data_IF_640602652912
#
_entry.id   IF_640602652912
#
_cell.length_a   1.000
_cell.length_b   1.000
_cell.length_c   1.000
_cell.angle_alpha   90.00
_cell.angle_beta   90.00
_cell.angle_gamma   90.00
#
_symmetry.space_group_name_H-M   'P 1'
#
loop_
_entity.id
_entity.type
_entity.pdbx_description
1 polymer ?
#
# COMPACT_ATOMS: atom_id res chain seq x y z
N UNK A 1 1.72 2.16 23.74
CA UNK A 1 2.12 3.41 22.86
C UNK A 1 2.08 3.46 21.13
N UNK A 2 3.13 2.83 20.15
CA UNK A 2 3.41 2.59 19.08
C UNK A 2 2.83 2.10 18.58
N UNK A 3 2.54 1.18 19.29
CA UNK A 3 1.43 0.17 18.16
C UNK A 3 -0.55 0.63 18.68
N UNK A 4 -0.51 1.40 19.52
CA UNK A 4 -1.98 2.03 20.16
C UNK A 4 -1.83 3.41 18.90
N UNK A 5 -1.03 3.88 18.68
CA UNK A 5 -0.87 5.52 17.57
C UNK A 5 -0.61 4.87 16.53
N UNK A 6 -0.52 3.28 16.01
CA UNK A 6 -0.19 3.07 14.42
C UNK A 6 0.72 3.24 13.90
N UNK A 7 2.40 3.33 14.92
CA UNK A 7 3.63 3.90 14.63
C UNK A 7 4.58 2.51 14.60
N UNK A 8 4.97 2.82 13.72
CA UNK A 8 6.07 1.33 13.75
C UNK A 8 7.53 1.87 14.69
N UNK A 9 8.13 1.25 15.55
CA UNK A 9 8.97 1.36 15.88
C UNK A 9 10.29 1.96 15.13
N UNK A 10 10.90 2.93 16.15
CA UNK A 10 12.29 3.63 15.25
C UNK A 10 12.90 3.33 14.57
N UNK A 11 13.41 1.93 15.36
CA UNK A 11 14.56 1.29 14.94
C UNK A 11 14.05 0.45 13.45
N UNK A 12 12.86 0.39 13.00
CA UNK A 12 12.22 -0.35 12.43
C UNK A 12 12.19 0.96 11.30
N UNK A 13 11.59 1.84 11.22
CA UNK A 13 11.13 3.11 10.00
C UNK A 13 12.94 3.53 9.94
N UNK A 14 13.78 3.78 11.10
CA UNK A 14 15.42 4.22 10.40
C UNK A 14 15.50 2.68 9.45
N UNK A 15 15.33 1.92 9.71
CA UNK A 15 15.57 0.53 8.61
C UNK A 15 15.32 0.60 7.16
N UNK A 16 13.53 1.43 7.21
CA UNK A 16 12.95 1.21 6.10
C UNK A 16 13.76 2.43 5.59
N UNK A 17 13.88 3.40 6.16
CA UNK A 17 14.54 4.64 5.45
C UNK A 17 15.94 4.26 4.75
N UNK A 18 16.44 3.63 5.18
CA UNK A 18 17.84 3.00 4.75
C UNK A 18 17.57 2.23 3.79
N UNK A 19 16.81 1.33 3.57
CA UNK A 19 17.03 0.46 2.52
C UNK A 19 16.04 1.04 1.33
N UNK A 20 15.52 2.24 1.55
CA UNK A 20 15.02 3.45 0.66
C UNK A 20 16.15 4.24 -0.07
N UNK A 21 16.50 4.75 0.87
CA UNK A 21 17.96 5.54 0.57
C UNK A 21 19.35 4.83 -0.18
N UNK A 22 19.48 3.34 -0.13
CA UNK A 22 20.10 2.87 -0.24
C UNK A 22 20.18 2.22 -1.85
N UNK A 23 18.48 2.04 -2.19
CA UNK A 23 17.76 1.73 -3.43
C UNK A 23 17.86 2.79 -4.37
N UNK A 24 17.86 4.14 -3.68
CA UNK A 24 18.08 5.16 -4.97
C UNK A 24 19.45 5.71 -4.85
N UNK A 25 20.11 5.44 -3.96
CA UNK A 25 21.53 5.26 -4.59
C UNK A 25 22.26 4.24 -5.66
N UNK A 26 21.40 3.19 -5.42
CA UNK A 26 22.04 1.80 -6.84
C UNK A 26 21.15 2.17 -7.95
N UNK A 27 19.87 2.99 -7.98
CA UNK A 27 19.29 3.88 -9.17
C UNK A 27 19.90 4.30 -9.40
N UNK A 28 20.55 5.40 -9.33
CA UNK A 28 21.28 6.45 -9.82
C UNK A 28 22.80 6.36 -9.80
N UNK A 29 23.23 5.41 -9.86
CA UNK A 29 24.55 5.09 -10.07
C UNK A 29 25.76 5.62 -9.12
N UNK A 30 25.04 6.43 -7.55
CA UNK A 30 26.16 7.16 -6.95
C UNK A 30 27.15 6.64 -6.54
N UNK A 31 28.16 7.96 -6.54
CA UNK A 31 29.43 7.74 -6.15
C UNK A 31 29.52 7.46 -4.79
N UNK A 32 28.61 7.72 -4.11
CA UNK A 32 28.21 7.27 -2.28
C UNK A 32 27.90 5.67 -2.19
N UNK A 33 27.45 5.12 -2.71
CA UNK A 33 27.56 3.76 -3.29
C UNK A 33 28.99 2.48 -3.22
N UNK A 34 29.71 3.64 -4.07
CA UNK A 34 31.12 2.92 -4.01
C UNK A 34 31.36 2.97 -2.86
N UNK A 35 31.39 4.06 -1.49
CA UNK A 35 31.59 4.16 -0.12
C UNK A 35 31.33 3.18 0.48
N UNK A 36 29.83 3.11 0.34
CA UNK A 36 29.00 2.05 0.84
C UNK A 36 29.55 1.08 1.16
N UNK A 37 29.58 0.39 0.06
CA UNK A 37 29.89 -0.91 -0.85
C UNK A 37 31.57 -1.22 0.09
N UNK A 38 32.55 -0.18 -0.25
CA UNK A 38 33.67 -0.47 0.76
C UNK A 38 33.79 -0.66 1.97
N UNK A 39 32.71 0.06 2.40
CA UNK A 39 32.89 0.09 4.12
C UNK A 39 32.14 -1.13 4.77
N UNK A 40 31.17 -1.64 3.64
CA UNK A 40 30.69 -2.73 3.57
C UNK A 40 31.81 -4.47 3.62
N UNK A 41 32.39 -4.50 2.87
CA UNK A 41 33.22 -5.11 2.94
C UNK A 41 34.39 -4.99 3.93
N UNK A 42 34.76 -3.49 4.58
CA UNK A 42 35.74 -3.32 5.94
C UNK A 42 35.05 -4.03 7.17
N UNK A 43 33.65 -3.93 6.89
CA UNK A 43 32.38 -4.46 8.12
C UNK A 43 32.72 -6.42 8.44
N UNK A 44 32.58 -6.54 6.90
CA UNK A 44 32.70 -8.24 6.97
C UNK A 44 33.96 -8.36 7.19
N UNK A 45 35.45 -7.91 7.27
CA UNK A 45 36.37 -8.24 6.71
C UNK A 45 37.27 -8.19 8.32
N UNK A 46 37.23 -6.83 8.79
CA UNK A 46 37.91 -6.47 9.61
C UNK A 46 37.50 -6.37 11.36
N UNK A 47 38.74 -7.17 12.11
CA UNK A 47 38.22 -7.33 13.32
C UNK A 47 37.74 -5.81 14.26
N UNK A 48 38.36 -4.89 13.46
CA UNK A 48 38.03 -3.38 14.22
C UNK A 48 36.16 -3.64 14.72
N UNK A 49 35.58 -4.40 13.23
CA UNK A 49 34.06 -3.99 13.37
C UNK A 49 33.51 -5.44 14.19
N UNK A 50 33.76 -6.21 14.85
CA UNK A 50 33.80 -7.80 15.40
C UNK A 50 32.86 -7.15 16.61
N UNK A 51 32.55 -6.38 17.29
CA UNK A 51 32.69 -5.29 18.94
C UNK A 51 32.14 -4.06 18.19
N UNK A 52 31.52 -3.57 17.43
CA UNK A 52 30.92 -2.25 16.87
C UNK A 52 30.02 -2.73 16.04
N UNK A 53 28.59 -2.52 16.48
CA UNK A 53 27.50 -2.20 15.59
C UNK A 53 27.45 -1.59 14.06
N UNK A 54 27.29 -2.70 13.29
CA UNK A 54 27.27 -2.55 11.98
C UNK A 54 26.13 -0.81 11.82
N UNK A 55 26.51 0.00 10.62
CA UNK A 55 26.10 1.26 9.99
C UNK A 55 24.86 0.82 9.52
N UNK A 56 23.62 1.43 9.62
CA UNK A 56 22.26 0.67 9.18
C UNK A 56 22.57 0.95 7.77
N UNK A 57 23.39 1.88 7.19
CA UNK A 57 23.20 2.24 5.51
C UNK A 57 23.96 0.68 4.98
N UNK A 58 25.04 0.60 5.70
CA UNK A 58 26.06 -0.77 5.82
C UNK A 58 25.01 -2.09 5.63
N UNK A 59 24.35 -2.13 6.49
CA UNK A 59 23.32 -3.10 6.66
C UNK A 59 22.40 -3.72 5.92
N UNK A 60 21.73 -2.26 5.46
CA UNK A 60 20.75 -2.07 4.10
C UNK A 60 21.25 -2.71 2.72
N UNK A 61 22.70 -2.65 2.31
CA UNK A 61 23.41 -2.47 1.56
C UNK A 61 23.70 -3.87 1.22
N UNK A 62 24.32 -4.62 2.45
CA UNK A 62 24.33 -6.06 2.46
C UNK A 62 23.33 -6.64 2.03
N UNK A 63 22.23 -6.37 2.87
CA UNK A 63 21.09 -7.30 2.79
C UNK A 63 19.98 -7.36 1.54
N UNK A 64 20.30 -6.06 0.94
CA UNK A 64 19.73 -5.77 -0.45
C UNK A 64 20.13 -5.77 -1.70
N UNK A 65 21.63 -5.81 -1.53
CA UNK A 65 22.14 -5.80 -3.06
C UNK A 65 22.12 -6.63 -3.93
N UNK A 66 21.68 -7.96 -3.53
CA UNK A 66 21.13 -8.89 -4.53
C UNK A 66 20.18 -8.99 -4.80
N UNK A 67 18.97 -8.03 -4.70
CA UNK A 67 18.08 -7.71 -5.32
C UNK A 67 17.75 -6.33 -6.57
N UNK A 68 18.90 -6.26 -6.45
CA UNK A 68 19.15 -4.90 -7.45
C UNK A 68 19.77 -5.44 -8.60
N UNK A 69 19.90 -6.76 -9.26
CA UNK A 69 20.54 -6.97 -10.60
C UNK A 69 19.72 -6.50 -11.53
N UNK A 70 18.63 -6.63 -11.88
CA UNK A 70 17.08 -6.13 -12.56
C UNK A 70 17.16 -4.48 -11.79
N UNK A 71 17.12 -4.01 -11.39
CA UNK A 71 17.61 -2.92 -10.73
C UNK A 71 17.24 -1.27 -12.71
N UNK A 72 16.52 -0.47 -12.41
CA UNK A 72 16.89 0.53 -13.52
C UNK A 72 18.08 1.36 -12.77
N UNK A 73 19.08 1.16 -14.07
CA UNK A 73 19.62 2.35 -13.55
C UNK A 73 20.39 3.45 -14.51
N UNK A 74 20.50 4.71 -13.75
CA UNK A 74 20.61 6.06 -14.73
C UNK A 74 21.61 6.62 -14.26
N UNK A 75 22.22 7.48 -15.06
CA UNK A 75 23.71 8.27 -14.11
C UNK A 75 22.43 9.54 -14.16
N UNK A 76 22.07 10.14 -12.80
CA UNK A 76 21.24 10.95 -12.45
C UNK A 76 19.75 10.86 -12.15
N UNK A 77 19.18 12.03 -12.83
CA UNK A 77 17.56 11.86 -12.79
C UNK A 77 16.88 11.67 -14.39
N UNK A 78 16.09 10.66 -14.71
CA UNK A 78 15.60 9.96 -16.17
C UNK A 78 15.30 11.15 -16.75
N UNK A 79 14.49 11.84 -15.99
CA UNK A 79 13.88 12.72 -17.05
C UNK A 79 14.39 13.62 -17.60
N UNK A 80 16.12 14.08 -17.32
CA UNK A 80 16.69 14.91 -17.60
C UNK A 80 17.41 14.44 -18.74
N UNK A 81 16.83 12.74 -19.46
CA UNK A 81 17.17 12.60 -20.97
C UNK A 81 16.62 12.43 -21.63
N UNK A 82 15.43 13.33 -21.42
CA UNK A 82 14.60 13.13 -22.73
C UNK A 82 13.78 14.93 -22.70
N UNK A 83 13.92 15.20 -24.03
CA UNK A 83 13.27 16.49 -24.45
C UNK A 83 11.99 17.27 -23.73
N UNK A 84 11.87 18.36 -23.36
CA UNK A 84 11.10 19.10 -22.50
C UNK A 84 9.49 18.79 -23.69
N UNK A 85 9.50 19.31 -24.98
CA UNK A 85 8.65 19.27 -26.03
C UNK A 85 7.78 18.19 -25.68
N UNK A 86 8.06 16.69 -25.70
CA UNK A 86 7.60 16.17 -25.59
C UNK A 86 6.18 15.96 -23.87
N UNK A 87 6.74 17.05 -23.38
CA UNK A 87 5.22 16.77 -22.07
C UNK A 87 4.55 18.00 -22.31
N UNK A 88 4.49 19.22 -23.59
CA UNK A 88 4.06 19.85 -24.09
C UNK A 88 2.51 19.03 -24.85
N UNK A 89 2.99 17.52 -25.29
CA UNK A 89 1.73 16.87 -26.35
C UNK A 89 1.50 16.09 -25.46
N UNK A 90 0.43 16.00 -24.51
CA UNK A 90 0.30 14.87 -23.75
C UNK A 90 -0.69 13.90 -24.52
N UNK A 91 -0.31 12.36 -23.77
CA UNK A 91 -0.47 11.41 -24.58
C UNK A 91 -2.56 11.23 -24.51
N UNK A 92 -2.55 11.16 -25.76
CA UNK A 92 -4.20 11.07 -26.56
C UNK A 92 -4.60 9.92 -25.57
N UNK A 93 -5.37 10.50 -24.05
CA UNK A 93 -6.02 9.34 -23.35
C UNK A 93 -7.58 9.44 -23.54
N UNK A 94 -8.40 8.32 -23.22
CA UNK A 94 -9.80 8.10 -23.15
C UNK A 94 -10.17 7.94 -21.97
N UNK A 95 -10.69 8.30 -20.89
CA UNK A 95 -11.81 7.87 -19.68
C UNK A 95 -12.90 8.47 -19.44
N UNK A 96 -14.03 8.03 -19.62
CA UNK A 96 -15.50 8.59 -19.55
C UNK A 96 -15.85 8.45 -17.99
N UNK A 97 -15.95 9.69 -17.50
CA UNK A 97 -16.15 9.94 -15.90
C UNK A 97 -17.19 9.27 -15.80
N UNK A 98 -18.48 9.24 -16.59
CA UNK A 98 -19.60 9.30 -16.31
C UNK A 98 -19.99 7.24 -15.97
N UNK A 99 -18.87 6.91 -16.84
CA UNK A 99 -19.13 5.25 -16.36
C UNK A 99 -18.12 4.58 -15.22
N UNK A 100 -17.54 5.63 -14.60
CA UNK A 100 -17.17 5.09 -13.11
C UNK A 100 -17.48 4.93 -12.34
N UNK A 101 -19.38 5.87 -12.18
CA UNK A 101 -20.08 5.62 -11.34
C UNK A 101 -21.53 4.56 -10.70
N UNK A 102 -20.94 3.91 -12.33
CA UNK A 102 -22.38 2.97 -12.64
C UNK A 102 -21.74 1.41 -13.01
N UNK A 103 -21.98 0.60 -12.08
CA UNK A 103 -21.26 -0.66 -12.00
C UNK A 103 -22.13 -1.07 -12.51
N UNK A 104 -23.17 -0.95 -13.46
CA UNK A 104 -23.71 -2.26 -14.55
C UNK A 104 -23.10 -2.81 -15.59
N UNK A 105 -22.92 -3.97 -15.94
CA UNK A 105 -22.28 -4.12 -17.37
C UNK A 105 -22.85 -4.14 -18.62
N UNK A 106 -24.13 -3.67 -18.56
CA UNK A 106 -24.56 -2.76 -19.41
C UNK A 106 -23.83 -1.37 -20.27
N UNK A 107 -24.32 -0.66 -19.32
CA UNK A 107 -23.54 0.84 -19.34
C UNK A 107 -21.66 0.58 -20.08
N UNK A 108 -20.99 -0.71 -19.20
CA UNK A 108 -19.70 -0.64 -19.96
C UNK A 108 -19.64 -1.25 -21.39
N UNK A 109 -20.32 -2.19 -21.80
CA UNK A 109 -20.58 -2.69 -23.40
C UNK A 109 -21.14 -1.49 -24.10
N UNK A 110 -21.81 -0.38 -23.26
CA UNK A 110 -22.24 1.10 -23.84
C UNK A 110 -20.97 1.93 -24.19
N UNK A 111 -20.25 1.83 -23.06
CA UNK A 111 -18.79 3.11 -23.62
C UNK A 111 -18.30 1.93 -24.52
N UNK A 112 -17.13 0.86 -24.42
CA UNK A 112 -16.59 0.14 -25.87
C UNK A 112 -17.15 0.57 -26.66
N UNK A 113 -18.52 0.28 -27.07
CA UNK A 113 -19.50 0.45 -28.41
C UNK A 113 -19.39 1.82 -28.69
N UNK A 114 -19.34 2.99 -27.82
CA UNK A 114 -19.34 4.59 -28.28
C UNK A 114 -17.22 4.47 -28.67
N UNK A 115 -16.31 3.99 -28.14
CA UNK A 115 -14.95 4.00 -28.05
C UNK A 115 -14.75 3.42 -29.77
N UNK A 116 -15.61 2.33 -29.60
CA UNK A 116 -15.73 1.50 -31.12
C UNK A 116 -15.97 2.15 -32.09
N UNK A 117 -17.13 2.79 -32.14
CA UNK A 117 -18.00 3.38 -32.84
C UNK A 117 -17.49 4.76 -33.64
N UNK A 118 -16.90 5.39 -32.33
CA UNK A 118 -16.31 7.13 -32.90
C UNK A 118 -14.74 6.66 -33.50
N UNK A 119 -14.20 5.13 -33.42
CA UNK A 119 -12.75 4.79 -33.87
C UNK A 119 -13.16 3.30 -34.96
N UNK A 120 -13.74 3.49 -35.80
CA UNK A 120 -14.15 2.43 -36.23
C UNK A 120 -13.35 2.02 -37.35
N UNK A 121 -12.72 2.84 -37.98
CA UNK A 121 -11.57 2.89 -38.75
C UNK A 121 -10.29 2.70 -38.07
N UNK A 122 -9.50 2.48 -36.92
CA UNK A 122 -8.69 2.26 -36.12
C UNK A 122 -8.12 1.17 -35.70
N UNK A 123 -7.13 0.52 -35.78
CA UNK A 123 -6.58 -0.96 -35.82
C UNK A 123 -6.36 -0.85 -33.99
N UNK A 124 -7.34 -2.07 -33.62
CA UNK A 124 -7.93 -1.97 -32.08
C UNK A 124 -6.75 -2.59 -31.10
N UNK A 125 -5.82 -2.43 -30.75
CA UNK A 125 -4.94 -3.40 -29.74
C UNK A 125 -5.18 -3.54 -28.33
N UNK A 126 -5.23 -4.57 -27.65
CA UNK A 126 -5.62 -5.16 -26.27
C UNK A 126 -4.44 -5.36 -25.66
N UNK A 127 -4.46 -4.90 -24.15
CA UNK A 127 -3.60 -4.85 -23.35
C UNK A 127 -3.47 -5.07 -22.27
N UNK A 128 -2.97 -6.28 -21.36
CA UNK A 128 -2.93 -6.51 -20.21
C UNK A 128 -1.52 -6.93 -19.59
N UNK A 129 -1.77 -6.66 -17.90
CA UNK A 129 -0.55 -7.03 -17.26
C UNK A 129 -1.16 -7.96 -15.86
N UNK A 130 -0.51 -8.95 -15.59
CA UNK A 130 -0.82 -10.09 -14.81
C UNK A 130 0.33 -10.18 -13.63
N UNK A 131 -0.09 -9.59 -12.37
CA UNK A 131 0.82 -10.76 -10.85
C UNK A 131 0.13 -11.21 -10.54
N UNK A 132 0.75 -12.53 -9.76
CA UNK A 132 0.08 -13.61 -9.20
C UNK A 132 1.97 -14.61 -8.57
N UNK A 133 0.61 -15.44 -7.86
CA UNK A 133 1.86 -16.04 -7.18
C UNK A 133 2.68 -17.09 -7.90
N UNK A 134 2.72 -17.08 -9.08
CA UNK A 134 3.44 -17.96 -10.05
C UNK A 134 4.06 -16.90 -11.34
N UNK A 135 4.09 -15.11 -10.90
CA UNK A 135 5.28 -14.87 -11.83
C UNK A 135 3.99 -13.77 -12.37
N UNK A 136 5.07 -12.71 -12.30
CA UNK A 136 4.57 -11.55 -13.54
C UNK A 136 4.71 -11.90 -14.91
N UNK A 137 3.80 -11.17 -15.75
CA UNK A 137 3.43 -11.26 -17.28
C UNK A 137 2.84 -10.13 -17.33
N UNK A 138 2.94 -10.04 -19.60
CA UNK A 138 2.10 -9.32 -19.92
C UNK A 138 1.83 -9.34 -20.97
N UNK A 139 0.49 -9.00 -21.82
CA UNK A 139 0.14 -9.65 -23.20
C UNK A 139 -0.37 -8.61 -23.84
N UNK A 140 -0.41 -8.30 -25.46
CA UNK A 140 -0.70 -7.57 -26.39
C UNK A 140 -1.20 -8.36 -27.80
N UNK A 141 -2.54 -8.00 -27.89
CA UNK A 141 -3.62 -8.51 -28.69
C UNK A 141 -3.90 -7.48 -29.84
N UNK A 142 -3.95 -8.11 -31.26
CA UNK A 142 -3.96 -6.89 -32.33
C UNK A 142 -5.06 -8.40 -32.71
N UNK A 143 -6.50 -8.26 -32.66
CA UNK A 143 -7.47 -9.16 -33.49
C UNK A 143 -6.84 -9.31 -34.64
N UNK A 144 -7.49 -8.02 -35.64
CA UNK A 144 -7.59 -7.97 -37.12
C UNK A 144 -6.08 -8.76 -37.82
N UNK A 145 -5.13 -8.86 -36.97
CA UNK A 145 -3.94 -9.76 -37.54
C UNK A 145 -3.45 -10.69 -36.70
N UNK A 146 -4.52 -11.29 -36.03
CA UNK A 146 -4.14 -12.29 -35.27
C UNK A 146 -2.85 -12.58 -34.45
N UNK A 147 -2.16 -11.25 -33.67
CA UNK A 147 -0.72 -11.23 -33.51
C UNK A 147 -0.88 -10.65 -32.01
N UNK A 148 -0.66 -11.92 -31.12
CA UNK A 148 -0.42 -12.26 -29.69
C UNK A 148 1.17 -12.17 -29.43
N UNK A 149 1.31 -11.21 -28.38
CA UNK A 149 2.73 -11.02 -27.81
C UNK A 149 2.61 -10.94 -26.16
N UNK A 150 2.89 -12.30 -26.12
CA UNK A 150 3.42 -13.11 -24.53
C UNK A 150 4.15 -13.20 -23.61
N UNK A 151 4.38 -12.32 -22.51
CA UNK A 151 5.76 -11.97 -22.38
C UNK A 151 5.81 -12.27 -20.71
N UNK A 152 7.16 -13.17 -20.02
CA UNK A 152 7.00 -12.98 -18.48
C UNK A 152 8.07 -12.11 -18.40
N UNK A 153 7.94 -11.46 -17.27
CA UNK A 153 8.31 -10.12 -16.49
C UNK A 153 9.11 -10.14 -15.26
N UNK A 154 10.10 -9.99 -15.05
CA UNK A 154 10.75 -9.72 -13.47
C UNK A 154 9.83 -9.82 -12.36
N UNK A 155 9.92 -10.72 -11.55
CA UNK A 155 9.34 -10.82 -10.33
C UNK A 155 8.77 -9.94 -9.60
N UNK A 156 9.53 -8.86 -9.66
CA UNK A 156 9.46 -7.73 -8.33
C UNK A 156 8.77 -6.78 -9.12
N UNK A 157 8.08 -6.84 -10.37
CA UNK A 157 7.98 -5.76 -10.74
C UNK A 157 6.35 -5.64 -10.41
N UNK A 158 5.83 -4.72 -9.82
CA UNK A 158 4.52 -4.42 -9.77
C UNK A 158 3.22 -4.87 -11.10
N UNK A 159 2.24 -4.54 -10.19
CA UNK A 159 1.42 -5.13 -10.90
C UNK A 159 1.28 -3.75 -12.14
N UNK A 160 1.05 -2.74 -11.58
CA UNK A 160 1.21 -1.36 -12.28
C UNK A 160 2.16 -1.24 -13.21
N UNK A 161 3.50 -1.75 -12.99
CA UNK A 161 4.47 -1.99 -14.09
C UNK A 161 4.27 -2.70 -15.45
N UNK A 162 3.84 -3.71 -14.69
CA UNK A 162 3.56 -4.78 -15.93
C UNK A 162 2.20 -4.19 -17.02
N UNK A 163 1.20 -3.77 -16.58
CA UNK A 163 0.58 -2.92 -17.58
C UNK A 163 0.91 -1.75 -18.17
N UNK A 164 1.98 -0.70 -17.51
CA UNK A 164 3.00 -0.30 -18.54
C UNK A 164 3.73 -0.52 -19.39
N UNK A 165 4.69 -1.75 -19.00
CA UNK A 165 5.06 -2.71 -20.01
C UNK A 165 4.24 -3.17 -20.97
N UNK A 166 2.88 -3.51 -20.94
CA UNK A 166 1.77 -4.17 -22.16
C UNK A 166 1.54 -2.53 -23.02
N UNK A 167 1.36 -1.72 -22.22
CA UNK A 167 1.13 -0.32 -23.22
C UNK A 167 2.19 -0.11 -23.65
N UNK A 168 3.48 0.20 -23.30
CA UNK A 168 3.97 0.10 -23.56
C UNK A 168 4.55 -0.72 -25.48
N UNK A 169 4.80 -2.26 -25.31
CA UNK A 169 4.37 -2.79 -26.29
C UNK A 169 3.73 -2.85 -27.20
N UNK A 170 2.66 -2.36 -26.76
CA UNK A 170 1.52 -1.83 -28.13
C UNK A 170 1.71 -0.69 -28.67
N UNK A 171 2.42 0.30 -28.22
CA UNK A 171 3.02 0.86 -29.11
C UNK A 171 4.42 1.16 -29.85
N UNK A 172 4.71 0.21 -29.40
CA UNK A 172 5.97 0.02 -30.13
C UNK A 172 5.98 -0.90 -31.66
N UNK A 173 4.28 -1.70 -30.93
CA UNK A 173 3.85 -2.57 -32.02
C UNK A 173 3.13 -1.55 -33.20
N UNK A 174 2.82 -0.61 -32.73
CA UNK A 174 2.59 0.53 -33.74
C UNK A 174 3.20 1.31 -34.64
N UNK A 175 4.39 1.04 -34.34
CA UNK A 175 5.44 1.57 -35.21
C UNK A 175 5.59 0.64 -36.43
N UNK A 176 5.51 -0.75 -36.07
CA UNK A 176 5.81 -1.74 -37.24
C UNK A 176 4.68 -1.90 -37.98
N UNK A 177 3.53 -1.89 -37.48
CA UNK A 177 2.25 -1.57 -38.16
C UNK A 177 2.31 -0.81 -39.55
N UNK A 178 1.82 -1.12 -40.65
CA UNK A 178 1.36 0.01 -41.92
C UNK A 178 -0.16 0.47 -41.41
N UNK A 179 -1.01 0.18 -40.59
CA UNK A 179 -1.94 1.09 -40.41
C UNK A 179 -1.65 2.77 -39.38
N UNK A 180 -2.28 3.53 -39.82
CA UNK A 180 -2.35 4.55 -39.38
C UNK A 180 -3.03 5.41 -38.37
N UNK A 181 -3.90 4.84 -37.70
CA UNK A 181 -5.02 5.20 -36.67
C UNK A 181 -4.67 3.72 -35.64
N UNK A 182 -4.74 3.96 -34.32
CA UNK A 182 -4.79 2.87 -33.37
C UNK A 182 -5.07 3.12 -32.25
N UNK A 183 -6.14 2.18 -31.94
CA UNK A 183 -7.15 2.28 -30.65
C UNK A 183 -6.10 1.35 -29.67
N UNK A 184 -5.44 1.81 -28.36
CA UNK A 184 -5.15 0.82 -27.54
C UNK A 184 -5.72 0.70 -26.24
N UNK A 185 -6.64 -0.47 -26.02
CA UNK A 185 -7.59 -0.52 -24.52
C UNK A 185 -6.58 -1.75 -23.99
N UNK A 186 -7.04 -1.07 -22.57
CA UNK A 186 -6.54 -1.56 -21.24
C UNK A 186 -7.85 -1.05 -20.64
N UNK A 187 -7.92 -2.52 -19.49
CA UNK A 187 -8.58 -1.90 -18.01
C UNK A 187 -7.71 -1.48 -17.20
N UNK A 188 -6.83 -1.14 -17.20
CA UNK A 188 -5.73 -0.76 -16.17
C UNK A 188 -5.76 0.99 -16.10
N UNK A 189 -6.96 1.08 -15.57
CA UNK A 189 -7.41 2.68 -14.95
C UNK A 189 -6.38 3.40 -14.57
N UNK A 190 -5.17 2.99 -13.81
CA UNK A 190 -4.16 3.23 -13.05
C UNK A 190 -3.34 4.12 -14.06
N UNK A 191 -2.92 3.16 -14.85
CA UNK A 191 -2.23 3.81 -15.86
C UNK A 191 -2.48 4.55 -17.26
N UNK A 192 -3.74 4.25 -17.42
CA UNK A 192 -4.38 5.51 -18.27
C UNK A 192 -4.76 6.88 -17.43
N UNK A 193 -5.05 6.98 -16.02
CA UNK A 193 -4.88 8.12 -15.39
C UNK A 193 -3.41 8.81 -15.40
N UNK A 194 -2.61 7.75 -14.96
CA UNK A 194 -1.34 8.28 -14.83
C UNK A 194 -0.33 8.53 -16.24
N UNK A 195 -0.93 8.29 -17.83
CA UNK A 195 -0.45 8.69 -18.79
C UNK A 195 -1.21 10.38 -19.00
N UNK A 196 -1.88 10.38 -18.69
CA UNK A 196 -3.55 11.26 -18.92
C UNK A 196 -2.65 12.65 -18.20
N UNK A 197 -2.49 12.52 -16.68
CA UNK A 197 -1.88 13.49 -16.27
C UNK A 197 -0.49 13.81 -15.93
N UNK A 198 0.20 13.13 -16.87
CA UNK A 198 1.87 12.84 -16.59
C UNK A 198 2.30 14.64 -16.72
N UNK A 199 2.84 14.99 -15.99
CA UNK A 199 3.40 16.23 -16.04
C UNK A 199 5.51 16.10 -15.16
N UNK A 200 5.90 17.06 -15.42
CA UNK A 200 7.78 16.83 -15.18
C UNK A 200 7.61 16.81 -13.49
N UNK A 201 8.15 15.83 -13.07
CA UNK A 201 8.27 15.22 -12.10
C UNK A 201 10.19 14.26 -11.62
N UNK A 202 10.92 14.74 -11.32
CA UNK A 202 12.08 13.81 -10.98
C UNK A 202 12.00 12.30 -10.80
N UNK A 203 10.53 12.04 -10.00
CA UNK A 203 10.32 10.60 -9.58
C UNK A 203 9.70 10.23 -10.71
N UNK A 204 9.73 10.29 -11.75
CA UNK A 204 9.13 9.36 -13.06
C UNK A 204 9.55 8.36 -12.86
N UNK A 205 8.89 7.00 -12.93
CA UNK A 205 8.94 5.91 -13.45
C UNK A 205 9.62 5.72 -15.13
N UNK A 206 11.00 5.42 -15.27
CA UNK A 206 11.62 4.97 -16.23
C UNK A 206 10.52 4.84 -17.73
N UNK A 207 9.70 3.76 -17.32
CA UNK A 207 8.83 3.27 -17.95
C UNK A 207 8.00 4.30 -18.93
N UNK A 208 7.35 4.89 -17.74
CA UNK A 208 6.25 6.22 -18.20
C UNK A 208 7.20 6.70 -19.52
N UNK A 209 8.57 7.28 -18.87
CA UNK A 209 9.46 8.05 -19.73
C UNK A 209 9.54 7.54 -21.40
N UNK A 210 10.00 6.61 -21.32
CA UNK A 210 10.08 5.07 -22.40
C UNK A 210 8.85 5.35 -23.30
N UNK A 211 7.32 5.08 -22.82
CA UNK A 211 5.97 5.17 -22.94
C UNK A 211 6.79 6.37 -24.02
N UNK A 212 5.97 7.82 -23.28
CA UNK A 212 5.91 9.03 -24.17
C UNK A 212 6.87 9.31 -25.12
N UNK A 213 8.38 8.69 -24.75
CA UNK A 213 8.82 8.38 -26.23
C UNK A 213 8.39 7.69 -27.10
N UNK A 214 8.23 6.80 -27.32
CA UNK A 214 7.37 5.60 -28.14
C UNK A 214 6.23 6.41 -28.78
N UNK A 215 5.50 7.03 -28.04
CA UNK A 215 4.16 7.63 -28.31
C UNK A 215 4.60 8.52 -29.54
N UNK A 216 5.97 9.77 -28.93
CA UNK A 216 5.71 10.81 -29.93
C UNK A 216 6.50 10.49 -31.24
N UNK A 217 7.27 9.21 -31.11
CA UNK A 217 8.04 8.64 -32.77
C UNK A 217 6.30 8.12 -33.69
N UNK A 218 5.84 7.52 -32.67
CA UNK A 218 4.84 7.37 -33.45
C UNK A 218 3.81 8.57 -34.47
N UNK A 219 3.26 9.61 -33.24
CA UNK A 219 3.12 10.77 -33.90
C UNK A 219 4.03 11.34 -35.05
N UNK A 220 5.26 11.58 -35.13
CA UNK A 220 5.71 12.17 -35.93
C UNK A 220 6.41 11.01 -37.13
N UNK A 221 5.65 9.45 -37.10
CA UNK A 221 5.52 9.19 -38.46
C UNK A 221 4.36 9.10 -39.40
N UNK A 222 3.33 10.51 -38.77
CA UNK A 222 2.15 10.96 -39.40
C UNK A 222 0.80 9.70 -38.65
N UNK A 223 1.17 9.09 -37.74
CA UNK A 223 0.17 8.26 -37.57
C UNK A 223 -0.71 8.50 -35.99
N UNK A 224 -1.84 7.71 -35.42
CA UNK A 224 -2.63 8.68 -34.37
C UNK A 224 -2.63 7.61 -33.53
N UNK A 225 -2.47 7.90 -32.57
CA UNK A 225 -2.85 6.99 -31.28
C UNK A 225 -3.41 7.32 -30.48
N UNK A 226 -4.53 6.33 -29.64
CA UNK A 226 -5.57 6.89 -28.08
C UNK A 226 -5.22 5.84 -27.28
N UNK A 227 -5.44 5.52 -26.31
CA UNK A 227 -5.11 5.14 -25.45
C UNK A 227 -6.47 4.67 -24.38
N UNK A 228 -7.03 3.89 -24.46
CA UNK A 228 -8.78 4.01 -23.62
C UNK A 228 -8.65 3.28 -22.60
N UNK A 229 -9.33 3.62 -21.56
CA UNK A 229 -10.00 2.21 -20.72
C UNK A 229 -11.21 2.06 -21.16
N UNK A 230 -11.27 0.44 -20.56
CA UNK A 230 -12.26 -0.25 -20.85
C UNK A 230 -11.98 -0.94 -19.24
N UNK A 231 -13.25 -1.56 -18.78
CA UNK A 231 -13.89 -2.39 -17.21
C UNK A 231 -13.22 -3.71 -17.48
N UNK A 232 -12.48 -4.47 -16.84
CA UNK A 232 -12.07 -5.45 -16.40
C UNK A 232 -13.54 -6.61 -16.53
N UNK A 233 -13.44 -8.04 -16.68
CA UNK A 233 -14.32 -8.57 -16.94
C UNK A 233 -15.67 -7.74 -17.09
N UNK A 234 -16.13 -7.34 -18.20
CA UNK A 234 -17.58 -6.57 -19.02
C UNK A 234 -18.13 -7.55 -20.18
N UNK A 235 -17.59 -8.73 -20.31
CA UNK A 235 -18.09 -9.62 -21.50
C UNK A 235 -17.61 -9.40 -22.58
N UNK A 236 -15.87 -8.27 -23.43
CA UNK A 236 -15.26 -7.82 -24.12
C UNK A 236 -14.55 -9.15 -24.42
N UNK A 237 -14.74 -10.39 -25.75
CA UNK A 237 -14.17 -11.50 -25.80
C UNK A 237 -12.54 -11.04 -25.84
N UNK A 238 -12.29 -9.90 -26.92
CA UNK A 238 -10.89 -9.61 -27.18
C UNK A 238 -9.91 -9.23 -25.65
N UNK A 239 -10.71 -8.35 -24.68
CA UNK A 239 -10.27 -8.13 -23.08
C UNK A 239 -9.96 -9.25 -22.46
N UNK A 240 -11.01 -10.34 -22.84
CA UNK A 240 -10.92 -11.38 -21.40
C UNK A 240 -9.88 -12.31 -22.23
N UNK A 241 -9.56 -12.71 -23.63
CA UNK A 241 -8.73 -13.22 -24.39
C UNK A 241 -7.01 -12.76 -23.89
N UNK A 242 -6.87 -11.44 -24.10
CA UNK A 242 -5.84 -10.18 -23.07
C UNK A 242 -5.03 -10.72 -22.06
N UNK A 243 -6.20 -10.92 -21.14
CA UNK A 243 -6.03 -10.93 -19.91
C UNK A 243 -5.31 -12.62 -19.64
N UNK A 244 -6.63 -13.84 -20.51
CA UNK A 244 -5.82 -15.22 -20.41
C UNK A 244 -4.46 -15.28 -20.77
N UNK A 245 -4.28 -14.66 -21.76
CA UNK A 245 -2.77 -14.31 -22.52
C UNK A 245 -1.29 -13.89 -21.37
N UNK A 246 -2.13 -12.73 -20.87
CA UNK A 246 -1.33 -11.87 -19.50
C UNK A 246 -0.65 -12.94 -18.39
N UNK A 247 -2.26 -13.83 -17.73
CA UNK A 247 -2.01 -14.66 -16.80
C UNK A 247 -1.37 -15.92 -17.18
N UNK A 248 -1.26 -16.36 -18.73
CA UNK A 248 -0.21 -17.50 -19.21
C UNK A 248 0.93 -16.83 -19.43
N UNK A 249 1.07 -15.60 -19.71
CA UNK A 249 2.47 -15.01 -19.61
C UNK A 249 3.25 -15.31 -18.27
N UNK A 250 2.77 -15.31 -17.72
CA UNK A 250 3.24 -14.53 -15.89
C UNK A 250 3.85 -16.33 -15.82
N UNK A 251 3.58 -17.20 -16.06
CA UNK A 251 3.73 -19.40 -16.15
C UNK A 251 4.61 -19.12 -17.58
N UNK A 252 4.52 -19.06 -18.35
CA UNK A 252 5.06 -19.63 -19.43
C UNK A 252 5.56 -18.64 -20.62
N UNK A 253 5.61 -17.20 -20.80
CA UNK A 253 5.87 -16.35 -22.09
C UNK A 253 7.10 -16.24 -21.76
N UNK A 254 7.78 -15.58 -23.21
CA UNK A 254 8.65 -15.36 -23.45
C UNK A 254 9.48 -14.43 -22.20
N UNK A 255 10.52 -14.87 -22.04
CA UNK A 255 11.48 -13.83 -21.00
C UNK A 255 11.32 -12.39 -21.93
N UNK A 256 11.00 -11.34 -21.05
CA UNK A 256 11.39 -9.87 -21.40
C UNK A 256 12.05 -9.67 -20.01
N UNK A 257 13.18 -9.20 -20.72
CA UNK A 257 14.48 -8.54 -19.91
C UNK A 257 14.48 -6.90 -19.75
N UNK A 258 12.75 -6.86 -18.97
CA UNK A 258 12.88 -5.07 -18.81
C UNK A 258 13.45 -5.24 -17.27
N UNK A 259 13.70 -3.88 -17.04
CA UNK A 259 14.53 -3.50 -15.66
C UNK A 259 13.60 -3.59 -14.59
N UNK A 260 13.89 -3.03 -13.59
CA UNK A 260 12.75 -2.78 -12.14
C UNK A 260 12.61 -1.74 -11.71
N UNK A 261 11.97 -0.39 -11.86
CA UNK A 261 12.05 0.47 -11.43
C UNK A 261 12.17 0.81 -9.84
N UNK A 262 12.65 1.51 -8.94
CA UNK A 262 13.20 1.86 -7.89
C UNK A 262 11.72 1.63 -7.17
N UNK A 263 10.30 2.25 -7.53
CA UNK A 263 9.42 2.63 -7.03
C UNK A 263 8.67 1.04 -6.94
N UNK A 264 8.90 -0.06 -7.20
CA UNK A 264 8.29 -1.07 -7.12
C UNK A 264 8.68 -2.14 -6.09
N UNK A 265 10.11 -1.63 -5.83
CA UNK A 265 10.74 -2.20 -4.23
C UNK A 265 10.52 -1.53 -2.91
N UNK A 266 9.47 -0.50 -3.24
CA UNK A 266 8.97 0.72 -1.86
C UNK A 266 7.76 -0.50 -1.62
N UNK A 267 6.78 -0.65 -2.18
CA UNK A 267 5.60 -1.66 -1.51
C UNK A 267 6.42 -2.96 -0.71
N UNK A 268 7.50 -3.31 -1.38
CA UNK A 268 8.22 -4.86 -0.52
C UNK A 268 8.84 -4.17 0.48
N UNK A 269 9.66 -3.60 0.77
CA UNK A 269 9.73 -2.95 2.11
C UNK A 269 8.86 -2.41 3.02
N UNK A 270 7.99 -1.71 2.68
CA UNK A 270 7.08 -1.33 3.69
C UNK A 270 6.03 -2.64 3.75
N UNK A 271 6.01 -3.77 3.33
CA UNK A 271 5.32 -5.20 3.64
C UNK A 271 6.59 -5.85 4.57
N UNK A 272 7.70 -5.75 4.82
CA UNK A 272 8.44 -6.51 5.28
C UNK A 272 8.54 -5.75 6.82
N UNK A 273 8.49 -4.07 6.62
CA UNK A 273 8.21 -3.56 7.68
C UNK A 273 7.34 -3.80 8.43
N UNK A 274 6.17 -3.90 8.25
CA UNK A 274 4.75 -4.44 8.84
C UNK A 274 4.92 -5.79 9.43
N UNK A 275 5.75 -6.68 8.84
CA UNK A 275 5.49 -8.01 9.04
C UNK A 275 6.60 -7.92 10.17
N UNK A 276 7.85 -7.53 10.03
CA UNK A 276 8.87 -6.84 11.29
C UNK A 276 8.67 -6.67 12.49
N UNK A 277 7.37 -5.48 12.11
CA UNK A 277 6.96 -4.94 13.35
C UNK A 277 5.61 -6.01 13.84
N UNK A 278 5.17 -6.58 13.30
CA UNK A 278 4.25 -7.90 13.72
C UNK A 278 4.56 -9.03 14.50
N UNK A 279 5.54 -9.21 14.17
CA UNK A 279 6.62 -10.74 14.87
C UNK A 279 7.52 -9.43 16.06
N UNK A 280 7.96 -8.23 16.03
CA UNK A 280 8.38 -7.35 17.31
C UNK A 280 7.14 -7.61 18.21
N UNK A 281 5.96 -7.09 17.57
CA UNK A 281 4.59 -6.91 18.63
C UNK A 281 4.18 -8.16 19.58
N UNK A 282 4.44 -9.18 18.40
CA UNK A 282 3.60 -10.36 19.16
C UNK A 282 4.66 -10.91 20.27
N UNK A 283 6.42 -11.08 20.39
CA UNK A 283 7.18 -11.64 20.83
C UNK A 283 7.49 -10.67 22.41
N UNK A 284 7.44 -9.09 22.00
CA UNK A 284 7.96 -8.31 23.57
C UNK A 284 6.93 -8.69 24.12
N UNK A 285 7.79 -8.53 25.62
CA UNK A 285 6.98 -9.10 26.86
C UNK A 285 6.06 -8.12 27.59
N UNK A 286 6.44 -6.75 27.09
CA UNK A 286 5.75 -5.72 27.38
C UNK A 286 4.01 -5.34 26.41
N UNK A 287 2.99 -4.45 27.22
CA UNK A 287 2.09 -4.59 26.54
C UNK A 287 1.09 -5.46 26.11
N UNK A 288 1.14 -6.57 27.39
CA UNK A 288 0.38 -7.73 27.00
C UNK A 288 -1.36 -7.51 27.21
N UNK A 289 -1.56 -6.71 27.98
CA UNK A 289 -2.95 -6.11 28.23
C UNK A 289 -3.51 -5.52 27.15
N UNK A 290 -3.06 -4.71 26.71
CA UNK A 290 -3.48 -4.29 25.21
C UNK A 290 -3.61 -4.93 23.78
N UNK A 291 -2.54 -6.31 23.77
CA UNK A 291 -2.18 -7.04 23.04
C UNK A 291 -3.64 -7.99 23.30
N UNK A 292 -4.02 -8.40 23.94
CA UNK A 292 -5.64 -8.92 24.06
C UNK A 292 -6.75 -8.35 23.27
N UNK A 293 -6.08 -7.50 23.51
CA UNK A 293 -7.35 -6.01 23.28
C UNK A 293 -7.12 -5.96 21.43
N UNK A 294 -5.77 -5.68 21.31
CA UNK A 294 -5.53 -5.49 19.73
C UNK A 294 -4.79 -6.69 19.30
N UNK A 295 -4.82 -7.71 19.33
CA UNK A 295 -3.56 -8.65 18.91
C UNK A 295 -2.90 -9.05 17.40
N UNK A 296 -3.43 -8.47 16.16
CA UNK A 296 -2.81 -7.33 15.09
C UNK A 296 -3.12 -5.91 14.75
N UNK A 297 -1.52 -5.77 14.74
CA UNK A 297 -1.21 -4.23 14.59
C UNK A 297 -2.24 -3.88 13.37
N UNK A 298 -3.01 -2.48 13.55
CA UNK A 298 -3.36 -2.00 12.25
C UNK A 298 -3.37 -0.76 11.77
N UNK A 299 -3.14 -0.79 10.55
CA UNK A 299 -2.54 0.32 9.35
C UNK A 299 -2.71 1.81 10.00
N UNK A 300 -4.32 2.01 11.01
CA UNK A 300 -4.78 3.23 11.15
C UNK A 300 -5.27 2.81 12.60
N UNK A 301 -5.00 4.05 13.38
CA UNK A 301 -5.15 4.55 15.06
C UNK A 301 -6.97 4.26 14.62
N UNK A 302 -7.18 3.41 16.01
CA UNK A 302 -8.92 3.41 16.70
C UNK A 302 -9.88 4.49 16.42
N UNK A 303 -8.73 5.59 16.30
CA UNK A 303 -9.78 7.13 16.77
C UNK A 303 -9.47 7.43 15.68
N UNK A 304 -9.21 7.48 14.66
CA UNK A 304 -8.88 8.23 13.23
C UNK A 304 -10.80 8.59 12.60
N UNK A 305 -11.75 8.15 13.27
CA UNK A 305 -13.01 9.08 12.72
C UNK A 305 -13.16 9.73 14.09
N UNK A 306 -12.38 9.91 15.19
CA UNK A 306 -13.12 10.20 16.45
C UNK A 306 -12.93 11.70 16.45
N UNK A 307 -13.42 12.69 16.84
CA UNK A 307 -12.87 14.06 17.27
C UNK A 307 -12.80 14.72 18.57
N UNK A 308 -13.71 13.74 19.51
CA UNK A 308 -13.45 14.53 20.77
C UNK A 308 -12.37 13.19 21.50
N UNK A 309 -10.90 14.88 21.89
CA UNK A 309 -9.97 14.13 22.55
C UNK A 309 -10.13 13.30 23.55
N UNK A 310 -11.46 13.87 24.59
CA UNK A 310 -11.39 12.97 25.99
C UNK A 310 -11.80 11.56 25.72
N UNK A 311 -12.77 11.49 25.04
CA UNK A 311 -12.48 10.14 24.39
C UNK A 311 -11.59 9.28 24.44
N UNK A 312 -10.80 10.07 23.04
CA UNK A 312 -9.66 8.97 22.72
C UNK A 312 -8.68 9.07 24.12
N UNK A 313 -8.43 10.53 24.42
CA UNK A 313 -7.41 10.01 26.16
C UNK A 313 -7.88 8.46 26.80
N UNK A 314 -9.07 8.95 27.44
CA UNK A 314 -9.71 8.08 28.12
C UNK A 314 -9.64 6.43 27.48
N UNK A 315 -10.03 6.33 26.32
CA UNK A 315 -10.27 4.55 25.95
C UNK A 315 -9.04 4.41 25.75
N UNK A 316 -7.52 5.57 25.27
CA UNK A 316 -6.62 4.62 24.89
C UNK A 316 -5.68 4.50 26.53
N UNK A 317 -6.08 5.34 27.39
CA UNK A 317 -5.61 5.04 28.64
C UNK A 317 -6.18 3.38 29.61
N UNK A 318 -7.49 3.48 29.09
CA UNK A 318 -8.19 1.84 29.84
C UNK A 318 -7.72 0.81 28.40
N UNK A 319 -7.09 0.92 27.15
CA UNK A 319 -6.62 0.02 26.57
C UNK A 319 -5.33 -0.48 26.56
N UNK A 320 -4.75 0.71 27.20
CA UNK A 320 -3.00 0.78 27.82
C UNK A 320 -2.95 -0.07 28.83
N UNK A 321 -4.23 -0.36 29.72
CA UNK A 321 -4.33 -0.49 31.13
C UNK A 321 -3.79 0.55 32.10
N UNK A 322 -3.33 1.88 31.23
CA UNK A 322 -2.68 2.48 32.35
C UNK A 322 -3.95 3.72 32.66
N UNK A 323 -4.66 3.63 33.11
CA UNK A 323 -6.11 4.25 33.60
C UNK A 323 -6.01 4.62 35.19
N UNK A 324 -6.11 6.13 35.49
CA UNK A 324 -5.40 6.02 37.13
C UNK A 324 -6.72 5.27 38.02
N UNK A 325 -6.50 4.06 38.28
CA UNK A 325 -7.17 3.23 39.47
C UNK A 325 -6.36 3.10 40.13
N UNK A 326 -7.12 2.45 41.54
CA UNK A 326 -5.85 2.27 42.44
C UNK A 326 -4.91 1.44 42.28
N UNK A 327 -5.20 0.30 41.76
CA UNK A 327 -3.74 -1.14 41.10
C UNK A 327 -3.06 -0.32 40.53
N UNK A 328 -3.21 0.55 39.42
CA UNK A 328 -2.51 1.71 38.48
C UNK A 328 -1.23 2.38 39.45
N UNK A 329 -2.23 2.77 40.48
CA UNK A 329 -1.38 3.96 41.00
C UNK A 329 -0.83 3.56 42.13
N UNK A 330 -0.96 2.09 42.47
CA UNK A 330 0.13 1.47 43.21
C UNK A 330 1.20 0.65 42.84
N UNK A 331 1.08 0.43 41.35
CA UNK A 331 1.98 0.17 40.58
C UNK A 331 3.24 0.86 40.49
N UNK A 332 2.68 2.53 40.51
CA UNK A 332 3.22 3.25 39.92
C UNK A 332 4.03 4.41 41.12
N UNK A 333 3.64 3.80 42.04
CA UNK A 333 3.91 4.40 43.52
C UNK A 333 3.52 5.49 44.28
N UNK A 334 2.33 5.94 43.63
CA UNK A 334 1.24 7.05 43.73
C UNK A 334 0.47 6.51 45.30
N UNK A 335 0.38 5.15 45.36
CA UNK A 335 -0.78 4.53 46.70
C UNK A 335 -0.15 3.88 47.31
N UNK A 336 -0.17 3.89 48.31
CA UNK A 336 0.02 2.37 49.73
C UNK A 336 -0.88 1.04 49.20
N UNK A 337 -1.88 0.84 49.01
CA UNK A 337 -3.22 0.29 48.69
C UNK A 337 -3.72 0.22 47.24
N UNK A 338 -4.22 -0.69 46.84
CA UNK A 338 -5.01 -0.86 45.92
C UNK A 338 -6.03 -1.42 45.30
N UNK A 339 -6.91 -1.25 46.72
CA UNK A 339 -7.84 -1.44 47.41
C UNK A 339 -9.26 -0.35 47.15
N UNK A 340 -10.26 -0.75 46.72
CA UNK A 340 -11.08 0.23 46.76
C UNK A 340 -11.98 0.51 47.66
N UNK A 341 -12.90 1.63 47.83
CA UNK A 341 -13.64 1.81 48.93
C UNK A 341 -14.69 0.60 49.79
N UNK A 342 -14.79 -0.08 48.18
CA UNK A 342 -15.73 -1.53 48.94
C UNK A 342 -14.39 -2.37 49.41
N UNK A 343 -13.41 -2.28 49.46
CA UNK A 343 -12.61 -3.59 49.62
C UNK A 343 -11.93 -4.28 49.12
N UNK A 344 -12.76 -4.30 47.68
CA UNK A 344 -12.60 -5.27 46.57
C UNK A 344 -11.22 -4.16 46.05
N UNK A 345 -10.20 -5.15 45.11
CA UNK A 345 -9.28 -4.83 44.12
C UNK A 345 -9.73 -3.80 43.13
N UNK A 346 -9.24 -2.83 42.91
CA UNK A 346 -9.69 -1.43 42.25
C UNK A 346 -8.79 -1.62 41.16
N UNK A 347 -9.11 -2.63 40.14
CA UNK A 347 -8.96 -2.58 38.90
C UNK A 347 -9.94 -2.18 37.78
N UNK A 348 -9.18 -2.34 36.74
CA UNK A 348 -9.97 -1.16 35.41
C UNK A 348 -11.48 -2.50 35.35
N UNK A 349 -11.49 -3.78 35.73
CA UNK A 349 -12.68 -4.34 35.48
C UNK A 349 -13.81 -4.01 36.64
N UNK A 350 -13.10 -3.78 38.16
CA UNK A 350 -13.49 -3.50 39.28
C UNK A 350 -14.28 -2.04 38.88
N UNK A 351 -13.44 -1.39 39.03
CA UNK A 351 -13.82 0.62 38.39
C UNK A 351 -14.76 0.52 37.58
N UNK A 352 -15.06 -0.33 36.42
CA UNK A 352 -15.99 0.19 35.24
C UNK A 352 -17.37 -0.91 35.44
N UNK A 353 -17.32 -2.04 36.03
CA UNK A 353 -18.78 -3.02 35.65
C UNK A 353 -18.84 -3.65 37.02
N UNK A 354 -18.04 -3.23 38.15
CA UNK A 354 -18.15 -4.53 38.98
C UNK A 354 -17.80 -3.78 40.54
N UNK A 355 -18.25 -2.62 40.62
CA UNK A 355 -17.85 -1.63 41.82
C UNK A 355 -19.25 -1.82 42.55
N UNK A 356 -19.90 -2.44 43.75
CA UNK A 356 -20.99 -2.28 44.64
C UNK A 356 -21.50 -0.91 45.36
N UNK A 357 -20.37 -0.14 45.31
CA UNK A 357 -20.54 1.32 45.92
C UNK A 357 -21.21 2.09 44.99
N UNK A 358 -21.03 1.70 42.94
CA UNK A 358 -21.44 2.81 42.06
C UNK A 358 -22.83 1.69 40.97
N UNK A 359 -23.62 1.33 41.93
CA UNK A 359 -24.42 0.10 41.56
C UNK A 359 -25.56 -0.07 40.30
N UNK A 360 -25.75 2.03 40.70
CA UNK A 360 -26.55 2.74 40.25
C UNK A 360 -26.29 3.00 38.90
N UNK A 361 -25.20 3.46 39.26
CA UNK A 361 -24.36 3.99 37.46
C UNK A 361 -24.13 2.64 36.70
N UNK A 362 -23.59 1.73 37.19
CA UNK A 362 -23.28 0.45 36.39
C UNK A 362 -24.44 -0.24 35.89
N UNK A 363 -25.47 0.14 36.27
CA UNK A 363 -27.04 -0.52 36.00
C UNK A 363 -27.27 0.26 34.58
N UNK A 364 -26.96 1.65 35.07
CA UNK A 364 -27.47 2.34 33.68
C UNK A 364 -26.59 2.29 32.73
N UNK A 365 -25.04 1.84 33.15
CA UNK A 365 -24.29 1.92 31.86
C UNK A 365 -24.72 0.17 30.96
N UNK A 366 -25.17 -0.70 32.08
CA UNK A 366 -25.26 -1.87 31.00
C UNK A 366 -26.61 -1.57 30.32
N UNK A 367 -27.86 -0.84 31.14
CA UNK A 367 -28.86 -0.59 29.91
C UNK A 367 -28.64 0.06 29.02
N UNK A 368 -27.79 0.74 28.93
CA UNK A 368 -27.46 1.98 27.69
C UNK A 368 -26.53 0.68 26.63
N UNK A 369 -25.82 -0.53 26.94
CA UNK A 369 -25.26 -1.68 26.57
C UNK A 369 -26.31 -2.40 26.02
N UNK A 370 -27.48 -2.41 26.58
CA UNK A 370 -28.51 -3.89 26.30
C UNK A 370 -28.84 -2.84 24.66
N UNK A 371 -29.01 -1.99 24.94
CA UNK A 371 -29.65 -0.61 23.67
C UNK A 371 -29.50 -1.12 22.78
N UNK A 372 -27.97 -1.45 22.51
CA UNK A 372 -27.27 -1.57 21.54
C UNK A 372 -26.82 -2.78 21.14
N UNK A 373 -27.78 -3.77 21.67
CA UNK A 373 -27.63 -5.17 21.67
C UNK A 373 -26.31 -5.80 21.66
N UNK A 374 -26.07 -5.75 22.78
CA UNK A 374 -24.70 -6.35 23.50
C UNK A 374 -24.98 -7.52 24.22
N UNK A 375 -24.51 -8.50 23.90
CA UNK A 375 -24.65 -9.68 24.25
C UNK A 375 -23.73 -10.08 25.56
N UNK A 376 -24.06 -10.34 27.01
CA UNK A 376 -23.60 -10.81 28.07
C UNK A 376 -23.15 -12.53 27.91
N UNK A 377 -21.93 -13.02 28.99
CA UNK A 377 -21.52 -11.71 29.77
C UNK A 377 -20.28 -11.19 29.13
N UNK A 378 -19.84 -9.68 29.75
CA UNK A 378 -19.27 -8.58 29.10
C UNK A 378 -18.42 -8.75 30.14
N UNK A 379 -16.76 -8.08 30.13
CA UNK A 379 -15.67 -7.79 30.32
C UNK A 379 -15.26 -6.41 29.44
N UNK A 380 -14.67 -5.59 30.29
CA UNK A 380 -13.81 -4.26 29.79
C UNK A 380 -13.04 -4.25 28.39
N UNK A 381 -12.12 -5.29 28.41
CA UNK A 381 -11.47 -5.99 27.70
C UNK A 381 -12.33 -6.17 26.19
N UNK A 382 -13.14 -6.87 26.42
CA UNK A 382 -14.50 -7.52 25.33
C UNK A 382 -15.05 -5.65 25.23
N UNK A 383 -15.01 -4.55 25.84
CA UNK A 383 -16.05 -4.07 25.13
C UNK A 383 -15.11 -2.91 24.43
N UNK A 384 -13.66 -2.75 24.94
CA UNK A 384 -12.67 -2.36 23.87
C UNK A 384 -12.19 -2.95 22.98
N UNK A 385 -12.12 -4.02 22.97
CA UNK A 385 -11.92 -4.87 21.45
C UNK A 385 -13.20 -4.61 20.32
N UNK A 386 -14.37 -3.63 20.64
CA UNK A 386 -15.58 -4.01 19.74
C UNK A 386 -15.50 -2.59 18.65
N UNK A 387 -14.00 -1.77 19.47
CA UNK A 387 -14.13 -0.55 18.39
C UNK A 387 -14.94 0.37 18.35
N UNK A 388 -16.00 0.00 18.58
CA UNK A 388 -17.49 0.84 18.15
C UNK A 388 -17.29 2.42 18.81
N UNK A 389 -17.65 3.50 18.57
CA UNK A 389 -17.37 4.78 18.87
C UNK A 389 -18.89 5.09 19.07
N UNK A 390 -20.20 4.30 19.67
CA UNK A 390 -21.11 4.45 20.33
C UNK A 390 -20.69 4.41 21.93
N UNK A 391 -20.31 2.57 21.77
CA UNK A 391 -19.88 2.37 23.30
C UNK A 391 -18.99 2.67 23.74
N UNK A 392 -17.97 3.67 23.17
CA UNK A 392 -16.77 4.21 23.96
C UNK A 392 -17.50 5.60 23.94
N UNK A 393 -18.43 6.48 23.20
CA UNK A 393 -19.10 7.03 24.49
C UNK A 393 -20.06 6.84 25.34
N UNK A 394 -20.57 6.03 25.16
CA UNK A 394 -21.01 4.93 26.81
C UNK A 394 -20.45 4.77 28.13
N UNK A 395 -19.11 4.37 27.79
CA UNK A 395 -18.23 4.13 28.62
C UNK A 395 -17.38 5.52 28.57
N UNK A 396 -17.54 6.70 28.13
CA UNK A 396 -17.33 8.23 28.31
C UNK A 396 -18.52 8.82 29.47
N UNK A 397 -19.57 8.47 29.24
CA UNK A 397 -20.28 9.17 29.95
C UNK A 397 -20.53 8.26 31.23
N UNK A 398 -19.95 7.11 31.30
CA UNK A 398 -19.94 6.35 32.67
C UNK A 398 -18.99 7.17 33.36
N UNK A 399 -17.85 6.99 33.22
CA UNK A 399 -16.81 7.67 33.58
C UNK A 399 -16.86 8.99 33.95
N UNK A 400 -17.54 9.98 33.39
CA UNK A 400 -17.73 11.45 33.68
C UNK A 400 -18.64 11.45 34.44
N UNK A 401 -19.74 10.74 34.90
CA UNK A 401 -20.80 10.81 35.79
C UNK A 401 -20.85 9.97 37.08
N UNK A 402 -19.70 9.06 37.34
CA UNK A 402 -19.17 8.89 38.42
C UNK A 402 -17.47 9.79 38.68
N UNK A 403 -17.19 10.65 38.63
CA UNK A 403 -16.10 11.64 38.91
C UNK A 403 -14.87 10.47 38.95
N UNK A 404 -15.05 9.76 38.51
CA UNK A 404 -13.91 8.98 38.06
C UNK A 404 -12.62 9.27 37.29
N UNK A 405 -11.41 9.38 37.86
CA UNK A 405 -10.16 10.16 37.38
C UNK A 405 -9.37 9.07 36.87
N UNK A 406 -9.81 9.26 34.84
CA UNK A 406 -8.96 8.05 34.20
C UNK A 406 -7.91 9.28 33.68
#
# INVERSE_FOLDING_TARGET
MEAETCEPPLNLRRRFLSDKFVLKLSSQKSKVLAKISSLASMVLTSKYWEKKKTPLLVESFITNVHRYEQLYQSNGIPLWNYPYEMFLYPVKTHINVRYLCQNSDIIQKEHYRECTVKRKEYGKIYTDGSKSEHGVGCAVYYPYKNIKLIYKLPEMLSIFSAELIAIKLAISMCLEQEDDKFVIFTDSKSSVEKLKNLCLNPNLNYILLDILELYHNVLSMGKQIYISWIKAHSGIEENEEVDSLAKNGAKNGRILGSKIPESDFIPIFRKELKENWQLKYELGEKGQFFKNIQPKIRDKPWYENISNRSIIRIISRMRCNHALFPVYKCKIGLLDNNKCLCDEIADLQHIILECSLKKLEIDKLYQNLISYNMKFPINVSNLLTLEDNSIYNIIYQYVKSTNITL
#
